data_IF_972852531504
#
_entry.id   IF_972852531504
#
_cell.length_a   1.000
_cell.length_b   1.000
_cell.length_c   1.000
_cell.angle_alpha   90.00
_cell.angle_beta   90.00
_cell.angle_gamma   90.00
#
_symmetry.space_group_name_H-M   'P 1'
#
loop_
_entity.id
_entity.type
_entity.pdbx_description
1 polymer ?
#
# COMPACT_ATOMS: atom_id res chain seq x y z
N UNK A 1 36.79 46.73 0.58
CA UNK A 1 35.54 46.41 0.51
C UNK A 1 34.87 45.39 0.19
N UNK A 2 34.78 44.41 -0.10
CA UNK A 2 35.00 43.20 0.57
C UNK A 2 33.43 42.60 0.77
N UNK A 3 33.48 41.32 0.02
CA UNK A 3 32.40 40.57 0.39
C UNK A 3 31.58 39.62 -1.23
N UNK A 4 32.92 38.58 -1.20
CA UNK A 4 32.17 37.54 -2.00
C UNK A 4 30.59 37.34 -1.61
N UNK A 5 30.13 36.97 -2.48
CA UNK A 5 28.22 36.25 -2.41
C UNK A 5 27.71 35.43 -3.43
N UNK A 6 28.92 34.35 -3.97
CA UNK A 6 28.58 33.37 -4.62
C UNK A 6 28.42 32.03 -3.69
N UNK A 7 26.23 32.44 -3.48
CA UNK A 7 26.40 31.01 -2.62
C UNK A 7 24.49 30.95 -3.14
N UNK A 8 24.97 29.73 -3.49
CA UNK A 8 23.53 28.87 -3.79
C UNK A 8 22.17 29.01 -4.13
N UNK A 9 22.05 29.29 -5.38
CA UNK A 9 20.38 29.10 -5.54
C UNK A 9 20.80 27.48 -5.45
N UNK A 10 20.17 27.13 -4.21
CA UNK A 10 19.67 25.93 -3.61
C UNK A 10 18.88 25.14 -4.92
N UNK A 11 19.66 24.26 -5.42
CA UNK A 11 18.90 23.35 -6.43
C UNK A 11 18.29 22.50 -5.68
N UNK A 12 17.03 22.43 -5.79
CA UNK A 12 16.00 21.96 -5.68
C UNK A 12 15.97 20.70 -6.88
N UNK A 13 16.85 19.44 -6.24
CA UNK A 13 16.63 18.62 -7.02
C UNK A 13 15.49 18.32 -7.83
N UNK A 14 15.46 18.17 -8.94
CA UNK A 14 13.93 17.90 -9.63
C UNK A 14 13.94 16.28 -9.11
N UNK A 15 13.19 16.21 -8.48
CA UNK A 15 12.95 14.50 -7.84
C UNK A 15 12.62 13.49 -9.27
N UNK A 16 12.99 13.33 -9.94
CA UNK A 16 13.62 12.37 -11.22
C UNK A 16 13.61 11.49 -10.54
N UNK A 17 12.87 10.81 -9.49
CA UNK A 17 13.00 9.36 -9.54
C UNK A 17 11.98 9.04 -10.15
N UNK A 18 12.20 8.15 -11.14
CA UNK A 18 11.26 7.45 -12.29
C UNK A 18 10.64 6.38 -11.16
N UNK A 19 9.59 6.84 -10.44
CA UNK A 19 8.88 5.97 -9.96
C UNK A 19 8.47 4.95 -10.79
N UNK A 20 9.04 3.58 -10.93
CA UNK A 20 8.29 2.60 -11.93
C UNK A 20 7.09 2.19 -11.48
N UNK A 21 5.89 2.77 -12.08
CA UNK A 21 4.84 2.97 -12.03
C UNK A 21 4.12 0.97 -12.71
N UNK A 22 4.50 0.08 -11.73
CA UNK A 22 3.98 -1.46 -12.01
C UNK A 22 2.24 -1.05 -12.05
N UNK A 23 1.42 -1.55 -12.98
CA UNK A 23 -0.03 -1.58 -13.23
C UNK A 23 -0.14 -3.27 -13.38
N UNK A 24 -1.12 -4.31 -12.24
CA UNK A 24 -1.27 -5.89 -13.10
C UNK A 24 -2.83 -5.71 -12.43
N UNK A 25 -3.21 -6.67 -13.37
CA UNK A 25 -4.91 -6.78 -13.65
C UNK A 25 -5.38 -7.83 -12.96
N UNK A 26 -6.11 -8.27 -12.23
CA UNK A 26 -6.36 -9.77 -12.05
C UNK A 26 -7.73 -9.84 -11.28
N UNK A 27 -8.75 -11.02 -11.91
CA UNK A 27 -9.97 -11.47 -11.77
C UNK A 27 -10.19 -12.24 -10.42
N UNK A 28 -10.37 -11.76 -9.55
CA UNK A 28 -10.43 -12.39 -8.23
C UNK A 28 -11.78 -13.13 -7.93
N UNK A 29 -11.54 -14.78 -7.95
CA UNK A 29 -13.03 -15.36 -7.53
C UNK A 29 -13.00 -15.63 -6.16
N UNK A 30 -13.53 -15.40 -5.62
CA UNK A 30 -13.81 -15.64 -4.15
C UNK A 30 -12.40 -15.10 -3.18
N UNK A 31 -12.45 -13.94 -2.72
CA UNK A 31 -11.55 -13.85 -1.54
C UNK A 31 -11.19 -14.80 -0.31
N UNK A 32 -12.11 -15.68 -0.41
CA UNK A 32 -12.25 -16.53 1.07
C UNK A 32 -11.35 -17.58 0.77
N UNK A 33 -10.75 -17.91 -0.35
CA UNK A 33 -10.34 -19.40 -0.78
C UNK A 33 -8.80 -18.47 -1.09
N UNK A 34 -8.35 -17.51 -1.64
CA UNK A 34 -7.21 -17.14 -2.11
C UNK A 34 -6.81 -16.22 -1.36
N UNK A 35 -5.67 -16.54 -0.88
CA UNK A 35 -4.81 -14.83 0.51
C UNK A 35 -4.53 -13.87 -0.66
N UNK A 36 -4.68 -12.75 0.13
CA UNK A 36 -4.50 -11.65 -1.18
C UNK A 36 -3.06 -11.59 -0.99
N UNK A 37 -2.01 -12.16 -0.77
CA UNK A 37 -0.36 -12.81 -0.84
C UNK A 37 -0.34 -13.62 -2.17
N UNK A 38 -1.31 -14.53 -2.24
CA UNK A 38 -1.44 -15.14 -3.77
C UNK A 38 -1.88 -14.40 -4.72
N UNK A 39 -2.48 -13.49 -4.45
CA UNK A 39 -2.76 -12.54 -6.36
C UNK A 39 -1.46 -11.55 -5.73
N UNK A 40 -0.57 -11.30 -5.77
CA UNK A 40 0.20 -10.18 -5.48
C UNK A 40 0.91 -10.73 -7.03
N UNK A 41 0.99 -9.47 -7.98
CA UNK A 41 1.87 -9.63 -9.24
C UNK A 41 3.21 -9.91 -8.58
N UNK A 42 3.44 -11.17 -9.82
CA UNK A 42 4.81 -11.70 -10.13
C UNK A 42 5.37 -10.53 -11.00
N UNK A 43 5.06 -9.72 -11.32
CA UNK A 43 5.83 -8.40 -12.19
C UNK A 43 6.55 -7.16 -10.98
N UNK A 44 6.32 -7.47 -9.85
CA UNK A 44 6.87 -6.62 -8.42
C UNK A 44 8.81 -7.28 -8.86
N UNK A 45 9.72 -6.35 -8.36
CA UNK A 45 10.87 -6.55 -8.03
C UNK A 45 11.02 -7.67 -6.65
N UNK A 46 11.82 -8.16 -6.70
CA UNK A 46 12.08 -8.38 -5.04
C UNK A 46 12.00 -7.11 -4.22
N UNK A 47 12.51 -6.47 -4.40
CA UNK A 47 12.84 -5.03 -3.61
C UNK A 47 11.22 -4.51 -3.10
N UNK A 48 10.38 -4.42 -4.29
CA UNK A 48 8.92 -3.75 -4.15
C UNK A 48 8.29 -4.92 -3.80
N UNK A 49 8.36 -6.33 -3.68
CA UNK A 49 7.70 -7.54 -3.37
C UNK A 49 7.77 -7.30 -1.54
N UNK A 50 9.50 -7.11 -0.98
CA UNK A 50 9.41 -7.02 0.21
C UNK A 50 9.18 -5.76 0.72
N UNK A 51 9.43 -4.62 0.15
CA UNK A 51 8.22 -3.49 1.02
C UNK A 51 6.83 -3.49 0.76
N UNK A 52 6.32 -4.63 -0.05
CA UNK A 52 5.06 -4.63 0.01
C UNK A 52 4.70 -5.68 1.33
N UNK A 53 5.58 -6.82 1.66
CA UNK A 53 5.15 -7.55 2.47
C UNK A 53 5.50 -7.26 3.91
N UNK A 54 6.53 -6.10 3.69
CA UNK A 54 6.38 -5.01 5.29
C UNK A 54 5.25 -4.21 5.57
N UNK A 55 4.59 -4.00 4.66
CA UNK A 55 3.82 -3.33 4.64
C UNK A 55 2.18 -4.36 5.13
N UNK A 56 2.37 -5.00 4.67
CA UNK A 56 1.88 -6.02 5.32
C UNK A 56 1.64 -6.73 6.57
N UNK A 57 2.89 -6.74 6.78
CA UNK A 57 3.62 -7.55 8.20
C UNK A 57 3.28 -6.65 9.38
N UNK A 58 3.25 -5.34 9.26
CA UNK A 58 2.78 -4.17 10.23
C UNK A 58 1.68 -4.83 11.19
N UNK A 59 2.35 -4.43 12.44
CA UNK A 59 1.53 -5.36 13.42
C UNK A 59 1.29 -3.76 14.55
N UNK A 60 1.73 -2.57 14.46
CA UNK A 60 1.75 -1.62 15.13
C UNK A 60 2.83 -1.87 16.57
N UNK A 61 2.80 -0.73 16.99
CA UNK A 61 3.59 -0.77 17.84
C UNK A 61 3.52 -1.87 19.26
N UNK A 62 2.26 -2.54 19.68
CA UNK A 62 2.12 -3.35 20.27
C UNK A 62 2.38 -5.08 19.99
N UNK A 63 2.73 -4.97 18.49
CA UNK A 63 2.87 -6.35 18.47
C UNK A 63 2.10 -7.75 18.65
N UNK A 64 0.85 -7.37 18.93
CA UNK A 64 0.37 -8.73 19.83
C UNK A 64 -1.44 -8.63 18.94
N UNK A 65 -1.33 -7.45 18.17
CA UNK A 65 -2.72 -7.14 17.55
C UNK A 65 -2.73 -7.84 15.91
N UNK A 66 -3.52 -7.56 15.48
CA UNK A 66 -3.86 -8.32 14.09
C UNK A 66 -2.94 -7.28 13.05
N UNK A 67 -2.53 -7.97 12.26
CA UNK A 67 -1.99 -7.19 11.04
C UNK A 67 -2.63 -6.05 9.97
N UNK A 68 -1.98 -5.09 9.06
CA UNK A 68 -2.54 -4.97 7.91
C UNK A 68 -3.25 -5.30 6.85
N UNK A 69 -2.48 -6.44 6.89
CA UNK A 69 -3.02 -7.74 5.88
C UNK A 69 -4.70 -8.06 6.31
N UNK A 70 -4.24 -8.24 7.64
CA UNK A 70 -5.93 -8.93 8.49
C UNK A 70 -6.70 -8.33 7.78
N UNK A 71 -6.37 -6.69 8.68
CA UNK A 71 -7.47 -5.46 8.11
C UNK A 71 -7.82 -4.65 7.52
N UNK A 72 -6.74 -5.47 6.04
CA UNK A 72 -7.33 -5.20 4.58
C UNK A 72 -8.25 -5.59 3.95
N UNK A 73 -7.71 -7.18 4.80
CA UNK A 73 -9.02 -8.26 4.14
C UNK A 73 -10.03 -8.36 4.95
N UNK A 74 -10.37 -7.91 5.90
CA UNK A 74 -11.44 -7.62 6.65
C UNK A 74 -12.69 -6.73 6.32
N UNK A 75 -11.78 -5.51 5.55
CA UNK A 75 -12.24 -4.30 5.54
C UNK A 75 -12.96 -4.90 3.84
N UNK A 76 -12.66 -5.84 2.77
CA UNK A 76 -12.64 -6.13 1.72
C UNK A 76 -13.92 -7.52 1.76
N UNK A 77 -13.94 -7.94 3.11
CA UNK A 77 -14.64 -8.84 2.91
C UNK A 77 -16.10 -8.30 3.73
N UNK A 78 -15.76 -7.37 4.60
CA UNK A 78 -17.34 -6.68 5.33
C UNK A 78 -17.62 -6.05 3.80
N UNK A 79 -17.06 -5.53 2.66
CA UNK A 79 -17.57 -4.73 1.71
C UNK A 79 -18.28 -5.60 0.87
N UNK A 80 -17.75 -6.58 0.80
CA UNK A 80 -18.05 -7.71 -0.58
C UNK A 80 -18.46 -8.99 0.48
N UNK A 81 -19.69 -9.18 1.16
CA UNK A 81 -19.58 -10.21 2.36
C UNK A 81 -20.85 -11.42 1.57
N UNK A 82 -21.12 -11.16 0.43
CA UNK A 82 -21.90 -12.06 0.01
C UNK A 82 -21.15 -13.06 -1.02
N UNK A 83 -20.00 -13.34 -1.51
CA UNK A 83 -19.06 -14.25 -1.65
C UNK A 83 -19.78 -14.15 -3.26
N UNK A 84 -20.53 -13.56 -3.51
CA UNK A 84 -21.39 -13.83 -4.89
C UNK A 84 -20.68 -12.88 -6.22
N UNK A 85 -19.23 -13.14 -5.70
CA UNK A 85 -18.46 -13.10 -7.10
C UNK A 85 -18.83 -13.53 -8.14
N UNK A 86 -19.94 -14.45 -8.13
CA UNK A 86 -20.44 -14.91 -9.62
C UNK A 86 -21.57 -14.14 -10.30
N UNK A 87 -21.96 -13.11 -9.89
CA UNK A 87 -22.59 -11.58 -10.56
C UNK A 87 -21.36 -10.63 -10.66
N UNK A 88 -20.48 -10.89 -9.39
CA UNK A 88 -19.57 -9.58 -10.26
C UNK A 88 -18.34 -9.98 -10.17
N UNK A 89 -18.19 -10.57 -11.80
CA UNK A 89 -16.45 -11.10 -11.45
C UNK A 89 -15.20 -10.69 -12.12
N UNK A 90 -15.56 -9.01 -11.28
CA UNK A 90 -14.38 -8.80 -12.24
C UNK A 90 -13.73 -7.55 -10.35
N UNK A 91 -13.48 -8.00 -9.56
CA UNK A 91 -12.95 -7.27 -8.73
C UNK A 91 -11.38 -6.95 -9.09
N UNK A 92 -11.05 -6.32 -9.68
CA UNK A 92 -9.54 -6.34 -9.86
C UNK A 92 -8.93 -5.40 -9.18
N UNK A 93 -7.63 -6.06 -8.58
CA UNK A 93 -6.20 -5.68 -7.50
C UNK A 93 -5.58 -4.93 -8.49
N UNK A 94 -4.86 -3.82 -8.58
CA UNK A 94 -4.09 -2.79 -8.56
C UNK A 94 -3.05 -3.06 -7.40
N UNK A 95 -1.60 -3.06 -7.95
CA UNK A 95 -0.76 -2.78 -6.42
C UNK A 95 0.28 -2.28 -7.30
N UNK A 96 0.65 -0.74 -6.70
CA UNK A 96 1.39 -0.09 -7.43
C UNK A 96 2.04 0.03 -6.00
N UNK A 97 3.71 0.00 -6.07
CA UNK A 97 4.51 -0.03 -5.41
C UNK A 97 5.48 1.49 -5.91
N UNK A 98 5.78 2.74 -5.44
CA UNK A 98 6.63 4.01 -5.99
C UNK A 98 7.45 3.64 -4.76
N UNK A 99 8.79 3.98 -5.09
CA UNK A 99 10.14 4.68 -4.12
C UNK A 99 10.24 6.29 -4.39
N UNK A 100 9.62 6.89 -2.82
CA UNK A 100 9.94 8.11 -2.80
C UNK A 100 10.96 8.83 -1.95
N UNK A 101 11.92 7.84 -2.27
CA UNK A 101 13.63 8.21 -1.39
C UNK A 101 13.64 8.23 0.03
N UNK A 102 14.86 8.47 -0.19
CA UNK A 102 15.15 8.10 1.39
C UNK A 102 14.95 6.82 2.68
N UNK A 103 14.39 5.65 1.70
CA UNK A 103 13.72 4.63 2.14
C UNK A 103 12.34 4.95 2.35
N UNK A 104 11.84 6.00 2.13
CA UNK A 104 10.14 6.08 1.65
C UNK A 104 9.91 5.42 0.63
N UNK A 105 8.36 4.92 0.95
CA UNK A 105 8.22 3.93 -0.53
C UNK A 105 6.38 4.27 -0.11
N UNK A 106 5.77 4.43 -1.04
CA UNK A 106 4.09 4.54 -1.29
C UNK A 106 3.54 3.35 -2.09
N UNK A 107 2.73 2.69 -0.87
CA UNK A 107 1.70 1.56 -1.44
C UNK A 107 0.47 1.51 -1.70
N UNK A 108 0.21 1.45 -2.96
CA UNK A 108 -1.04 1.46 -3.20
C UNK A 108 -1.64 0.61 -3.56
N UNK A 109 -3.18 -0.06 -2.84
CA UNK A 109 -3.60 -1.26 -3.32
C UNK A 109 -4.96 -0.68 -3.42
N UNK A 110 -5.63 -0.76 -4.86
CA UNK A 110 -7.09 -0.25 -5.43
C UNK A 110 -7.21 -1.36 -6.11
N UNK A 111 -8.98 -1.70 -5.21
CA UNK A 111 -9.50 -2.85 -5.58
C UNK A 111 -10.44 -2.41 -6.41
N UNK A 112 -10.43 -2.14 -7.45
CA UNK A 112 -11.01 -1.38 -8.86
C UNK A 112 -12.85 -2.85 -8.76
N UNK A 113 -14.14 -2.61 -8.38
CA UNK A 113 -15.08 -3.39 -8.95
C UNK A 113 -16.40 -2.38 -9.32
N UNK A 114 -16.93 -3.39 -10.18
CA UNK A 114 -18.13 -2.13 -10.87
C UNK A 114 -19.13 -1.68 -10.41
N UNK A 115 -19.00 -1.99 -9.08
CA UNK A 115 -20.01 -1.04 -7.81
C UNK A 115 -19.58 0.13 -6.77
N UNK A 116 -18.16 -0.85 -6.89
CA UNK A 116 -17.60 0.64 -5.48
C UNK A 116 -15.95 0.04 -5.51
N UNK A 117 -15.29 1.31 -5.12
CA UNK A 117 -13.79 1.25 -5.04
C UNK A 117 -13.24 1.16 -3.18
N UNK A 118 -12.27 0.14 -3.00
CA UNK A 118 -11.47 0.16 -2.43
C UNK A 118 -10.42 0.76 -3.00
N UNK A 119 -9.45 2.07 -2.08
CA UNK A 119 -8.48 2.32 -2.44
C UNK A 119 -7.96 2.41 -0.70
N UNK A 120 -7.10 2.10 -0.69
CA UNK A 120 -5.35 1.96 0.00
C UNK A 120 -4.16 2.94 -0.38
N UNK A 121 -3.91 3.69 0.20
CA UNK A 121 -2.61 4.24 0.21
C UNK A 121 -2.07 5.08 1.28
N UNK A 122 -1.00 3.85 1.64
CA UNK A 122 -0.06 3.69 2.59
C UNK A 122 1.18 4.38 2.53
N UNK A 123 2.28 5.16 2.88
CA UNK A 123 3.72 5.12 3.38
C UNK A 123 4.22 4.02 4.20
N UNK A 124 5.40 3.36 3.49
CA UNK A 124 6.29 2.94 4.57
C UNK A 124 7.51 3.63 5.07
N UNK A 125 8.35 3.37 5.77
CA UNK A 125 9.32 3.80 5.94
C UNK A 125 10.20 2.32 6.23
N UNK A 126 11.01 2.03 5.34
CA UNK A 126 11.55 1.05 5.69
C UNK A 126 12.44 1.01 6.40
N UNK A 127 13.41 1.98 6.51
CA UNK A 127 14.19 2.73 7.83
C UNK A 127 14.00 1.86 9.19
N UNK A 128 12.83 2.42 9.56
CA UNK A 128 12.11 2.22 11.36
C UNK A 128 10.81 1.18 10.82
N UNK A 129 10.58 0.70 9.92
CA UNK A 129 9.38 0.38 9.34
C UNK A 129 8.33 0.58 10.00
N UNK A 130 7.90 2.07 10.37
CA UNK A 130 6.76 3.07 10.64
C UNK A 130 5.69 3.04 9.26
N UNK A 131 4.58 2.77 9.28
CA UNK A 131 3.58 2.62 8.51
C UNK A 131 2.61 3.82 8.47
N UNK A 132 2.27 4.52 7.30
CA UNK A 132 0.88 5.82 7.75
C UNK A 132 0.27 5.26 6.78
N UNK A 133 -1.09 5.69 7.21
CA UNK A 133 -2.29 6.23 5.88
C UNK A 133 -2.36 7.43 5.43
N UNK A 134 -1.81 7.24 4.07
CA UNK A 134 -2.33 8.70 2.90
C UNK A 134 -3.62 9.11 3.18
N UNK A 135 -4.97 8.34 2.98
CA UNK A 135 -6.45 8.35 2.87
C UNK A 135 -6.99 7.66 4.27
N UNK A 136 -8.57 8.43 4.33
CA UNK A 136 -9.37 8.18 5.65
C UNK A 136 -9.42 6.63 5.93
N UNK A 137 -9.89 5.55 4.90
CA UNK A 137 -9.90 4.23 4.34
C UNK A 137 -8.18 3.78 5.48
N UNK A 138 -7.47 4.17 4.62
CA UNK A 138 -5.94 3.74 5.26
C UNK A 138 -5.43 4.44 6.41
N UNK A 139 -6.58 5.35 6.81
CA UNK A 139 -5.92 5.57 8.14
C UNK A 139 -6.79 4.77 9.12
N UNK A 140 -7.88 4.22 8.78
CA UNK A 140 -8.72 3.95 9.69
C UNK A 140 -8.01 2.24 9.93
N UNK A 141 -7.52 1.51 8.59
CA UNK A 141 -7.14 0.85 9.00
C UNK A 141 -5.49 0.48 9.72
N UNK A 142 -4.66 1.88 9.80
CA UNK A 142 -3.57 1.76 10.74
C UNK A 142 -3.78 2.16 11.95
N UNK A 143 -4.88 2.37 12.18
CA UNK A 143 -5.53 3.21 13.56
C UNK A 143 -5.98 1.92 14.31
N UNK A 144 -6.65 1.02 13.41
CA UNK A 144 -7.05 -0.40 13.85
C UNK A 144 -5.79 -1.12 14.31
N UNK A 145 -4.54 -1.14 13.20
CA UNK A 145 -3.74 -2.46 14.31
C UNK A 145 -3.00 -1.55 15.03
N UNK A 146 -3.06 -0.12 15.44
CA UNK A 146 -1.61 0.95 16.55
C UNK A 146 -2.26 0.49 17.47
N UNK A 147 -3.77 0.87 17.42
CA UNK A 147 -4.45 0.54 18.65
C UNK A 147 -5.66 -1.25 19.50
N UNK A 148 -5.16 -2.21 18.35
CA UNK A 148 -5.72 -2.85 18.44
C UNK A 148 -4.83 -3.51 20.18
N UNK A 149 -5.71 -3.80 20.78
CA UNK A 149 -5.89 -4.53 22.37
C UNK A 149 -6.05 -6.24 22.58
#
# INVERSE_FOLDING_TARGET
MGGDGKKFLKTRAPFYLAGVTILAVFIIPNMLAVELRDIIPETLSPDEMEVLQSVFDYTGPNDTGINVYEAISERVVERYPDGNVYEHHSTILHVIVTNTGGGLYRVVLDFESQSDELYFDMNINVTDGEVTGNNNLSKDVIDLVYYYD
#
